data_IF_004274969675
#
_entry.id   IF_004274969675
#
_cell.length_a   1.000
_cell.length_b   1.000
_cell.length_c   1.000
_cell.angle_alpha   90.00
_cell.angle_beta   90.00
_cell.angle_gamma   90.00
#
_symmetry.space_group_name_H-M   'P 1'
#
loop_
_entity.id
_entity.type
_entity.pdbx_description
1 polymer ?
#
# COMPACT_ATOMS: atom_id res chain seq x y z
N UNK A 1 9.12 2.10 19.78
CA UNK A 1 9.27 1.83 18.37
C UNK A 1 8.85 1.83 17.71
N UNK A 2 8.58 2.76 16.29
CA UNK A 2 7.48 2.07 15.10
C UNK A 2 8.23 0.74 14.52
N UNK A 3 7.60 -0.01 13.71
CA UNK A 3 7.51 -1.19 12.95
C UNK A 3 6.86 -1.31 11.84
N UNK A 4 7.64 -1.64 10.61
CA UNK A 4 6.34 -1.89 9.51
C UNK A 4 6.81 -3.32 9.43
N UNK A 5 5.67 -4.36 9.32
CA UNK A 5 5.23 -5.92 9.36
C UNK A 5 4.40 -6.57 8.50
N UNK A 6 4.48 -7.57 8.02
CA UNK A 6 3.84 -7.82 7.33
C UNK A 6 2.94 -8.79 7.75
N UNK A 7 1.48 -8.84 7.74
CA UNK A 7 0.63 -9.11 8.91
C UNK A 7 0.58 -10.87 7.72
N UNK A 8 0.86 -12.06 8.26
CA UNK A 8 0.55 -13.31 8.21
C UNK A 8 -0.77 -13.43 7.20
N UNK A 9 -0.95 -14.08 6.27
CA UNK A 9 -2.33 -14.51 5.97
C UNK A 9 -3.57 -15.72 7.14
N UNK A 10 -2.64 -16.17 7.58
CA UNK A 10 -3.63 -17.00 9.27
C UNK A 10 -3.60 -15.32 10.19
N UNK A 11 -3.31 -14.62 10.57
CA UNK A 11 -3.38 -13.73 11.46
C UNK A 11 -3.65 -12.38 11.24
N UNK A 12 -4.75 -12.35 9.88
CA UNK A 12 -5.58 -11.13 9.80
C UNK A 12 -6.23 -10.74 9.89
N UNK A 13 -7.45 -11.59 10.55
CA UNK A 13 -7.99 -11.52 11.05
C UNK A 13 -8.57 -10.64 12.56
N UNK A 14 -7.41 -10.86 13.28
CA UNK A 14 -6.97 -10.13 14.59
C UNK A 14 -6.32 -9.06 14.05
N UNK A 15 -5.97 -8.36 13.22
CA UNK A 15 -6.04 -7.79 12.74
C UNK A 15 -6.73 -6.43 12.38
N UNK A 16 -7.98 -6.73 11.68
CA UNK A 16 -8.78 -6.15 11.65
C UNK A 16 -9.61 -5.00 12.20
N UNK A 17 -9.61 -5.27 13.31
CA UNK A 17 -10.24 -4.22 14.30
C UNK A 17 -9.73 -2.69 14.33
N UNK A 18 -8.28 -3.03 14.40
CA UNK A 18 -8.11 -1.57 14.27
C UNK A 18 -7.35 -1.47 12.59
N UNK A 19 -7.07 -2.23 11.73
CA UNK A 19 -7.06 -1.84 10.32
C UNK A 19 -8.04 -0.88 9.52
N UNK A 20 -9.36 -1.81 10.08
CA UNK A 20 -10.49 -1.20 9.65
C UNK A 20 -11.00 0.36 9.02
N UNK A 21 -10.67 0.71 10.54
CA UNK A 21 -10.68 2.85 10.13
C UNK A 21 -9.41 3.15 8.85
N UNK A 22 -8.45 2.55 8.63
CA UNK A 22 -7.43 2.86 8.08
C UNK A 22 -7.86 2.29 6.14
N UNK A 23 -8.43 1.16 6.29
CA UNK A 23 -8.73 0.46 5.06
C UNK A 23 -10.40 1.43 4.63
N UNK A 24 -10.87 2.53 5.41
CA UNK A 24 -11.99 3.13 5.50
C UNK A 24 -11.35 5.04 4.14
N UNK A 25 -9.78 5.16 5.24
CA UNK A 25 -9.19 6.08 4.29
C UNK A 25 -8.78 5.95 2.95
N UNK A 26 -8.16 4.54 2.77
CA UNK A 26 -8.08 4.14 1.39
C UNK A 26 -9.03 4.37 0.58
N UNK A 27 -10.66 3.71 1.31
CA UNK A 27 -11.65 3.86 0.46
C UNK A 27 -11.61 4.83 -0.75
N UNK A 28 -11.47 5.89 0.34
CA UNK A 28 -11.53 7.32 -0.38
C UNK A 28 -10.86 7.58 -1.54
N UNK A 29 -9.32 7.01 -1.47
CA UNK A 29 -8.48 7.29 -2.15
C UNK A 29 -8.69 6.29 -3.68
N UNK A 30 -9.62 5.47 -3.95
CA UNK A 30 -9.63 4.65 -4.86
C UNK A 30 -10.74 5.52 -5.74
N UNK A 31 -11.48 6.60 -5.41
CA UNK A 31 -12.35 7.69 -6.04
C UNK A 31 -13.35 6.47 -6.60
N UNK A 32 -14.42 5.69 -5.64
CA UNK A 32 -15.56 4.94 -6.15
C UNK A 32 -15.02 3.78 -7.10
N UNK A 33 -13.79 3.08 -7.56
CA UNK A 33 -13.38 1.92 -7.50
C UNK A 33 -13.64 0.82 -6.90
N UNK A 34 -12.96 0.96 -5.04
CA UNK A 34 -13.46 0.07 -4.99
C UNK A 34 -13.96 0.71 -3.15
N UNK A 35 -14.62 -0.61 -2.57
CA UNK A 35 -14.79 -0.25 -1.07
C UNK A 35 -14.03 -1.13 -0.03
N UNK A 36 -14.20 -0.95 0.98
CA UNK A 36 -13.07 -1.62 1.76
C UNK A 36 -13.45 -2.98 1.77
N UNK A 37 -15.06 -3.49 1.53
CA UNK A 37 -14.84 -5.03 1.54
C UNK A 37 -14.36 -5.95 0.55
N UNK A 38 -14.05 -4.98 -0.97
CA UNK A 38 -13.21 -5.23 -1.97
C UNK A 38 -11.73 -5.21 -1.67
N UNK A 39 -11.38 -4.30 -0.78
CA UNK A 39 -9.95 -3.63 -0.60
C UNK A 39 -9.71 -5.58 0.34
N UNK A 40 -10.59 -5.66 1.03
CA UNK A 40 -10.70 -6.83 1.98
C UNK A 40 -10.38 -8.15 1.46
N UNK A 41 -11.65 -8.13 0.69
CA UNK A 41 -11.42 -9.71 0.07
C UNK A 41 -10.38 -9.89 -0.48
N UNK A 42 -9.53 -8.62 -1.35
CA UNK A 42 -8.04 -9.12 -1.94
C UNK A 42 -6.90 -9.38 -1.27
N UNK A 43 -7.23 -8.72 0.13
CA UNK A 43 -6.20 -9.04 1.12
C UNK A 43 -6.36 -10.87 1.53
N UNK A 44 -7.38 -11.06 1.70
CA UNK A 44 -8.29 -12.53 2.09
C UNK A 44 -7.93 -13.32 1.11
N UNK A 45 -7.97 -13.15 -0.10
CA UNK A 45 -7.57 -14.00 -1.08
C UNK A 45 -5.98 -14.44 -1.51
N UNK A 46 -5.62 -13.08 -0.88
CA UNK A 46 -4.20 -13.40 -1.02
C UNK A 46 -3.44 -12.71 -2.33
N UNK A 47 -4.36 -11.97 -2.86
CA UNK A 47 -4.37 -10.94 -4.09
C UNK A 47 -3.02 -9.86 -3.57
N UNK A 48 -3.93 -9.49 -2.50
CA UNK A 48 -3.29 -8.24 -1.98
C UNK A 48 -2.67 -8.81 -0.55
N UNK A 49 -0.95 -8.08 -0.26
CA UNK A 49 -0.35 -8.10 1.06
C UNK A 49 -0.55 -6.69 2.28
N UNK A 50 -0.80 -7.01 2.85
CA UNK A 50 -1.38 -6.42 4.05
C UNK A 50 -0.11 -5.92 4.97
N UNK A 51 0.50 -4.59 5.35
CA UNK A 51 1.17 -4.25 6.08
C UNK A 51 1.30 -3.38 6.95
N UNK A 52 1.42 -3.67 7.90
CA UNK A 52 0.99 -2.33 9.36
C UNK A 52 2.58 -1.64 10.13
N UNK A 53 1.97 -0.52 10.48
CA UNK A 53 3.05 0.11 11.52
C UNK A 53 2.62 -0.37 12.96
N UNK A 54 3.31 -1.03 13.49
CA UNK A 54 3.10 -1.78 14.65
C UNK A 54 3.86 -0.49 16.16
N UNK A 55 3.30 -0.16 16.97
CA UNK A 55 4.31 -0.13 18.08
C UNK A 55 3.33 -0.69 19.59
N UNK A 56 4.47 -1.70 19.75
CA UNK A 56 3.97 -2.62 20.80
C UNK A 56 2.94 -3.42 19.90
N UNK A 57 1.88 -3.61 20.35
CA UNK A 57 0.35 -4.10 19.84
C UNK A 57 0.02 -3.61 19.11
N UNK A 58 0.17 -2.10 19.22
CA UNK A 58 -0.89 -1.22 18.39
C UNK A 58 -0.77 -0.72 16.65
N UNK A 59 -1.52 -0.67 16.17
CA UNK A 59 -1.79 -0.38 14.75
C UNK A 59 -1.56 1.08 14.60
N UNK A 60 -0.79 1.84 13.45
CA UNK A 60 -0.59 3.18 13.64
C UNK A 60 -1.18 3.34 11.91
N UNK A 61 -0.97 2.48 11.37
CA UNK A 61 -1.11 2.33 9.93
C UNK A 61 -0.92 1.48 9.06
N UNK A 62 -1.54 1.39 7.75
CA UNK A 62 -1.30 0.36 6.71
C UNK A 62 -0.79 0.76 5.22
N UNK A 63 -0.21 -0.36 4.63
CA UNK A 63 0.50 -0.02 3.90
C UNK A 63 -0.35 -1.79 2.71
N UNK A 64 -0.93 -1.29 1.53
CA UNK A 64 -1.24 -2.46 1.13
C UNK A 64 -0.86 -2.37 -0.33
N UNK A 65 -0.35 -3.86 -1.03
CA UNK A 65 0.74 -3.78 -1.60
C UNK A 65 0.10 -5.15 -2.34
N UNK A 66 0.50 -5.11 -3.68
CA UNK A 66 0.16 -7.18 -4.98
C UNK A 66 1.19 -6.44 -5.77
N UNK A 67 1.63 -8.20 -6.05
CA UNK A 67 2.84 -8.46 -7.04
C UNK A 67 1.86 -8.94 -8.14
N UNK A 68 2.25 -7.87 -9.15
CA UNK A 68 1.21 -7.34 -10.26
C UNK A 68 2.37 -8.15 -11.95
N UNK A 69 1.43 -8.90 -12.37
CA UNK A 69 1.48 -9.69 -13.40
C UNK A 69 1.44 -8.32 -14.52
N UNK A 70 2.46 -8.44 -15.88
CA UNK A 70 2.44 -8.24 -16.81
C UNK A 70 3.05 -8.51 -17.96
N UNK A 71 2.79 -8.84 -19.62
CA UNK A 71 3.21 -9.96 -20.13
C UNK A 71 4.74 -9.79 -20.23
N UNK A 72 5.34 -9.01 -19.71
CA UNK A 72 7.00 -8.69 -19.53
C UNK A 72 7.84 -8.89 -18.60
N UNK A 73 7.41 -8.83 -17.37
CA UNK A 73 8.04 -8.81 -16.17
C UNK A 73 6.41 -8.64 -15.16
N UNK A 74 6.89 -8.92 -13.99
CA UNK A 74 6.07 -8.93 -12.25
C UNK A 74 6.59 -7.28 -12.22
N UNK A 75 5.63 -6.42 -11.38
CA UNK A 75 6.15 -5.33 -10.35
C UNK A 75 5.63 -5.71 -9.31
N UNK A 76 6.06 -4.93 -8.57
CA UNK A 76 5.47 -5.02 -6.76
C UNK A 76 4.79 -3.68 -6.63
N UNK A 77 3.78 -3.61 -6.27
CA UNK A 77 2.57 -2.22 -6.89
C UNK A 77 2.27 -1.81 -5.10
N UNK A 78 2.96 -0.86 -4.78
CA UNK A 78 2.12 -0.13 -3.58
C UNK A 78 0.65 0.73 -3.89
N UNK A 79 -0.19 -0.35 -3.21
CA UNK A 79 -1.22 0.27 -3.93
C UNK A 79 -1.93 1.50 -2.82
N UNK A 80 -2.15 1.18 -2.02
CA UNK A 80 -2.66 2.38 -0.72
C UNK A 80 -1.65 2.69 0.67
N UNK A 81 -1.92 3.48 0.73
CA UNK A 81 -1.05 3.74 2.24
C UNK A 81 -1.65 5.16 3.37
N UNK A 82 -2.30 4.20 4.05
CA UNK A 82 -2.57 5.16 5.10
C UNK A 82 -2.37 5.23 6.45
N UNK A 83 -1.73 6.18 6.85
CA UNK A 83 -0.97 6.38 8.07
C UNK A 83 -0.90 8.30 8.20
N UNK A 84 -0.27 9.01 9.12
CA UNK A 84 -0.37 10.41 9.84
C UNK A 84 0.66 10.19 9.41
N UNK A 85 1.29 11.63 8.94
CA UNK A 85 2.74 11.97 8.07
C UNK A 85 3.62 11.57 9.66
N UNK A 86 3.53 11.99 10.73
CA UNK A 86 4.46 11.77 11.56
C UNK A 86 4.80 10.62 11.43
N UNK A 87 3.95 9.04 11.31
CA UNK A 87 4.56 7.84 10.66
C UNK A 87 5.04 7.73 9.99
N UNK A 88 4.73 8.19 9.04
CA UNK A 88 5.18 8.09 7.33
C UNK A 88 6.77 8.09 8.13
N UNK A 89 6.82 9.45 8.36
CA UNK A 89 8.47 10.05 8.22
C UNK A 89 9.03 8.83 9.32
N UNK A 90 8.69 8.19 10.34
CA UNK A 90 9.44 7.42 10.82
C UNK A 90 9.80 6.14 10.49
N UNK A 91 8.67 5.78 9.17
CA UNK A 91 8.79 4.18 8.90
C UNK A 91 9.37 4.08 7.23
N UNK A 92 9.75 5.59 6.71
CA UNK A 92 10.02 5.75 5.31
C UNK A 92 10.87 4.88 4.63
N UNK A 93 12.09 4.93 5.56
CA UNK A 93 12.98 3.95 5.07
C UNK A 93 13.19 2.65 5.30
N UNK A 94 12.10 2.04 6.15
CA UNK A 94 12.01 0.59 6.29
C UNK A 94 10.76 0.13 5.23
N UNK A 95 10.01 1.12 4.85
CA UNK A 95 9.29 0.98 3.82
C UNK A 95 9.69 0.52 2.38
N UNK A 96 11.30 1.39 1.93
CA UNK A 96 11.61 0.70 1.20
C UNK A 96 12.72 0.11 0.95
N UNK A 97 13.14 -0.66 2.22
CA UNK A 97 13.59 -1.79 2.47
C UNK A 97 13.37 -2.95 2.46
N UNK A 98 11.84 -2.83 2.76
CA UNK A 98 11.24 -4.51 2.93
C UNK A 98 10.51 -4.18 1.71
N UNK A 99 9.91 -3.49 0.85
CA UNK A 99 9.53 -3.61 -0.69
C UNK A 99 10.35 -4.21 -1.58
N UNK A 100 11.68 -3.48 -1.75
CA UNK A 100 12.55 -4.17 -1.88
C UNK A 100 13.07 -5.53 -2.08
N UNK A 101 13.13 -5.63 -0.73
CA UNK A 101 13.68 -7.11 -0.41
C UNK A 101 12.02 -8.31 -0.62
N UNK A 102 11.14 -7.68 -0.62
CA UNK A 102 9.66 -8.52 -1.19
C UNK A 102 9.53 -8.42 -2.89
N UNK A 103 10.05 -7.34 -3.30
CA UNK A 103 10.36 -7.56 -5.02
C UNK A 103 11.18 -8.36 -5.44
N UNK A 104 12.68 -8.48 -5.18
CA UNK A 104 13.20 -9.65 -5.17
C UNK A 104 12.83 -10.57 -4.89
N UNK A 105 12.24 -11.27 -3.89
CA UNK A 105 12.11 -12.26 -3.32
C UNK A 105 10.85 -13.34 -4.35
N UNK A 106 10.45 -12.19 -4.74
CA UNK A 106 9.04 -12.64 -5.53
C UNK A 106 9.42 -12.66 -6.82
N UNK A 107 10.48 -12.11 -7.57
CA UNK A 107 10.81 -11.99 -9.12
C UNK A 107 10.29 -10.98 -9.36
N UNK A 108 9.84 -9.60 -8.94
CA UNK A 108 10.12 -8.61 -9.56
C UNK A 108 10.89 -8.17 -9.99
N UNK A 109 10.42 -6.91 -11.23
CA UNK A 109 11.85 -6.20 -12.30
C UNK A 109 12.15 -4.81 -11.47
N UNK A 110 11.02 -4.43 -10.44
CA UNK A 110 11.11 -3.41 -9.98
C UNK A 110 9.67 -2.95 -8.92
N UNK A 111 9.82 -2.07 -8.46
CA UNK A 111 8.90 -1.62 -7.90
C UNK A 111 7.96 -0.41 -8.31
N UNK A 112 6.14 -0.73 -8.18
CA UNK A 112 5.15 0.97 -9.03
C UNK A 112 4.98 1.39 -7.58
N UNK A 113 5.27 2.39 -7.34
CA UNK A 113 4.12 3.37 -6.20
C UNK A 113 3.28 4.11 -6.94
N UNK A 114 2.10 3.58 -6.20
CA UNK A 114 0.91 4.65 -6.79
C UNK A 114 0.37 5.38 -5.33
N UNK A 115 0.97 6.88 -6.13
CA UNK A 115 0.87 7.85 -4.81
C UNK A 115 0.03 9.83 -5.50
N UNK A 116 0.03 9.88 -4.79
CA UNK A 116 -0.35 11.22 -4.68
C UNK A 116 0.98 12.36 -5.33
N UNK A 117 0.39 13.63 -5.99
CA UNK A 117 1.50 14.02 -6.52
C UNK A 117 2.40 14.90 -5.03
N UNK A 118 1.50 14.98 -4.04
CA UNK A 118 2.77 14.88 -2.77
C UNK A 118 3.68 14.12 -2.91
N UNK A 119 3.83 12.97 -2.98
CA UNK A 119 4.85 11.97 -3.12
C UNK A 119 5.73 12.22 -3.99
N UNK A 120 5.60 12.76 -4.95
CA UNK A 120 7.07 12.79 -5.69
C UNK A 120 8.37 12.91 -5.44
N UNK A 121 8.63 14.04 -4.81
CA UNK A 121 9.87 14.47 -4.12
C UNK A 121 10.60 13.58 -3.63
N UNK A 122 9.74 12.77 -2.41
CA UNK A 122 9.86 11.34 -1.28
C UNK A 122 10.67 10.54 -2.01
N UNK A 123 9.78 10.20 -3.51
CA UNK A 123 9.86 8.79 -4.34
C UNK A 123 11.10 9.30 -5.23
N UNK A 124 11.37 10.60 -5.30
CA UNK A 124 12.57 11.07 -6.07
C UNK A 124 13.88 10.70 -5.29
N UNK A 125 14.05 10.51 -4.15
CA UNK A 125 14.85 10.56 -3.31
C UNK A 125 14.91 8.84 -2.46
N UNK A 126 14.73 7.99 -3.21
CA UNK A 126 14.83 6.72 -3.22
C UNK A 126 14.76 6.18 -4.76
N UNK A 127 14.89 7.28 -5.91
CA UNK A 127 15.37 6.43 -6.69
C UNK A 127 13.87 6.22 -7.74
N UNK A 128 13.25 6.59 -7.27
CA UNK A 128 11.64 6.52 -8.19
C UNK A 128 11.72 7.74 -9.23
N UNK A 129 11.14 7.45 -10.77
CA UNK A 129 10.99 8.60 -11.43
C UNK A 129 9.15 8.19 -11.66
N UNK A 130 8.56 9.32 -12.17
CA UNK A 130 7.53 9.38 -12.79
C UNK A 130 7.41 9.11 -14.21
N UNK A 131 6.54 7.75 -13.93
CA UNK A 131 6.24 7.39 -15.20
C UNK A 131 5.26 7.90 -16.11
N UNK A 132 3.97 8.26 -15.32
CA UNK A 132 3.15 8.56 -16.24
C UNK A 132 2.06 9.20 -15.10
N UNK A 133 0.95 10.25 -15.62
CA UNK A 133 -0.27 10.58 -15.09
C UNK A 133 -1.34 10.57 -15.22
N UNK A 134 -2.25 9.79 -14.56
CA UNK A 134 -3.74 9.60 -14.77
C UNK A 134 -4.22 10.54 -14.50
N UNK A 135 -4.84 11.04 -15.84
CA UNK A 135 -6.16 11.77 -15.67
C UNK A 135 -7.51 10.95 -16.05
N UNK A 136 -8.53 11.32 -15.25
CA UNK A 136 -9.65 10.48 -14.86
C UNK A 136 -11.00 11.47 -15.32
N UNK A 137 -11.93 10.98 -15.78
CA UNK A 137 -13.26 11.93 -15.79
C UNK A 137 -14.56 11.04 -16.00
N UNK A 138 -15.06 11.07 -14.50
CA UNK A 138 -16.42 10.15 -14.06
C UNK A 138 -17.52 10.91 -15.30
N UNK A 139 -18.74 10.25 -15.44
CA UNK A 139 -19.52 11.47 -16.15
C UNK A 139 -20.89 11.40 -15.24
N UNK A 140 -20.85 10.98 -13.73
CA UNK A 140 -21.55 11.18 -13.02
C UNK A 140 -20.63 11.19 -12.13
N UNK A 141 -21.24 12.11 -10.56
CA UNK A 141 -20.34 12.60 -9.58
C UNK A 141 -20.72 10.96 -8.50
N UNK A 142 -19.00 10.75 -8.33
CA UNK A 142 -19.10 9.55 -7.56
C UNK A 142 -18.35 9.97 -5.72
N UNK A 143 -18.98 9.48 -5.13
CA UNK A 143 -18.56 9.75 -3.44
C UNK A 143 -17.96 8.59 -2.89
#
# INVERSE_FOLDING_TARGET
MMQLSLVPHGVIHTALPQVIPYLKVSEEWTRGRSNVDDILNFILSGRMQLWVVLEGQQIHGHLITEVKDYPRCKMFVVQYCAMEPHILASVEDQMQEFAEAYARKTGCAGIEFVGRPGWTKSMKKYGYDVQSVMFQKFFEERT
#
